data_IF_053407335157
#
_entry.id   IF_053407335157
#
_cell.length_a   1.000
_cell.length_b   1.000
_cell.length_c   1.000
_cell.angle_alpha   90.00
_cell.angle_beta   90.00
_cell.angle_gamma   90.00
#
_symmetry.space_group_name_H-M   'P 1'
#
loop_
_entity.id
_entity.type
_entity.pdbx_description
1 polymer ?
#
# COMPACT_ATOMS: atom_id res chain seq x y z
N UNK A 1 20.48 -7.84 11.95
CA UNK A 1 19.32 -6.31 12.92
C UNK A 1 18.42 -6.24 11.08
N UNK A 2 18.71 -6.88 9.82
CA UNK A 2 18.23 -6.45 8.79
C UNK A 2 17.00 -6.32 8.32
N UNK A 3 16.20 -7.44 8.69
CA UNK A 3 14.93 -8.36 8.53
C UNK A 3 13.88 -7.06 8.68
N UNK A 4 13.83 -6.18 9.39
CA UNK A 4 12.48 -5.48 10.03
C UNK A 4 12.52 -4.48 8.94
N UNK A 5 13.26 -4.14 8.36
CA UNK A 5 12.92 -3.12 7.28
C UNK A 5 12.23 -3.65 6.15
N UNK A 6 13.14 -4.69 5.49
CA UNK A 6 12.58 -5.29 4.33
C UNK A 6 11.12 -6.06 4.60
N UNK A 7 10.87 -6.22 6.11
CA UNK A 7 9.34 -6.81 6.26
C UNK A 7 8.31 -6.02 6.37
N UNK A 8 9.13 -4.30 6.50
CA UNK A 8 8.19 -3.50 6.47
C UNK A 8 7.37 -3.25 5.21
N UNK A 9 8.56 -2.98 4.26
CA UNK A 9 8.37 -2.59 3.19
C UNK A 9 8.18 -3.89 1.67
N UNK A 10 8.03 -4.92 2.36
CA UNK A 10 7.16 -6.01 1.50
C UNK A 10 5.47 -5.75 2.35
N UNK A 11 5.23 -5.33 3.34
CA UNK A 11 4.12 -5.20 3.98
C UNK A 11 3.37 -4.26 3.88
N UNK A 12 4.16 -3.08 3.00
CA UNK A 12 3.51 -1.74 2.40
C UNK A 12 3.16 -2.56 0.86
N UNK A 13 4.19 -2.92 0.27
CA UNK A 13 4.06 -3.72 -1.17
C UNK A 13 2.28 -4.52 -1.50
N UNK A 14 2.69 -5.35 0.02
CA UNK A 14 1.14 -6.24 -0.12
C UNK A 14 0.20 -5.39 0.43
N UNK A 15 -0.19 -4.38 0.77
CA UNK A 15 -0.95 -3.31 1.32
C UNK A 15 -1.48 -2.78 0.15
N UNK A 16 -0.78 -2.22 -1.05
CA UNK A 16 -0.61 -1.76 -2.04
C UNK A 16 -1.49 -2.51 -3.31
N UNK A 17 -0.90 -3.91 -3.35
CA UNK A 17 -1.52 -4.39 -4.14
C UNK A 17 -2.48 -4.84 -3.91
N UNK A 18 -3.02 -5.15 -2.38
CA UNK A 18 -4.39 -5.47 -2.07
C UNK A 18 -5.25 -4.50 -2.17
N UNK A 19 -4.84 -3.15 -1.89
CA UNK A 19 -6.20 -1.96 -1.88
C UNK A 19 -6.05 -1.52 -3.22
N UNK A 20 -4.88 -1.57 -4.52
CA UNK A 20 -5.15 -1.52 -5.52
C UNK A 20 -6.21 -2.60 -6.32
N UNK A 21 -5.87 -3.79 -5.75
CA UNK A 21 -6.95 -5.05 -6.55
C UNK A 21 -8.38 -4.69 -5.71
N UNK A 22 -8.86 -4.42 -4.74
CA UNK A 22 -10.09 -4.21 -4.16
C UNK A 22 -10.69 -2.97 -4.84
N UNK A 23 -9.89 -2.06 -5.09
CA UNK A 23 -10.14 -0.84 -6.13
C UNK A 23 -9.96 -1.43 -7.63
N UNK A 24 -9.55 -2.16 -8.10
CA UNK A 24 -10.01 -2.60 -9.31
C UNK A 24 -11.23 -3.24 -9.28
N UNK A 25 -11.57 -4.44 -8.10
CA UNK A 25 -12.69 -5.20 -8.01
C UNK A 25 -14.04 -4.15 -7.91
N UNK A 26 -13.41 -3.12 -7.21
CA UNK A 26 -14.81 -1.78 -7.98
C UNK A 26 -15.33 -1.30 -8.95
N UNK A 27 -13.94 -0.62 -9.70
CA UNK A 27 -14.11 0.32 -11.32
C UNK A 27 -14.68 -0.97 -12.11
N UNK A 28 -13.80 -1.98 -11.72
CA UNK A 28 -13.65 -3.44 -12.95
C UNK A 28 -14.89 -4.31 -12.60
N UNK A 29 -14.65 -5.11 -11.67
CA UNK A 29 -15.89 -5.76 -11.37
C UNK A 29 -17.10 -5.53 -10.97
N UNK A 30 -17.46 -4.21 -10.93
CA UNK A 30 -18.63 -3.86 -10.68
C UNK A 30 -19.63 -4.39 -9.39
N UNK A 31 -18.60 -4.67 -8.22
CA UNK A 31 -19.39 -5.23 -7.64
C UNK A 31 -19.40 -4.33 -6.13
N UNK A 32 -20.55 -4.75 -5.58
CA UNK A 32 -21.43 -3.61 -4.61
C UNK A 32 -20.06 -3.56 -3.22
N UNK A 33 -19.42 -2.54 -3.18
CA UNK A 33 -18.32 -2.72 -2.52
C UNK A 33 -18.64 -1.38 -1.15
N UNK A 34 -18.55 -1.43 -0.47
CA UNK A 34 -19.33 -0.73 0.78
C UNK A 34 -18.31 0.67 0.62
N UNK A 35 -18.88 2.25 1.03
CA UNK A 35 -17.95 2.95 0.43
C UNK A 35 -16.67 3.08 1.79
N UNK A 36 -17.18 1.99 2.88
CA UNK A 36 -15.95 1.98 3.81
C UNK A 36 -14.88 0.81 3.59
N UNK A 37 -15.10 0.30 2.64
CA UNK A 37 -14.30 -1.08 2.15
C UNK A 37 -13.21 0.01 1.35
N UNK A 38 -14.01 0.68 0.71
CA UNK A 38 -13.57 1.98 -0.46
C UNK A 38 -12.45 3.12 0.17
N UNK A 39 -13.06 3.59 1.37
CA UNK A 39 -11.60 4.68 2.21
C UNK A 39 -10.74 3.35 2.40
N UNK A 40 -11.68 2.21 3.10
CA UNK A 40 -9.93 1.40 3.36
C UNK A 40 -9.40 0.70 2.40
N UNK A 41 -9.79 0.42 1.54
CA UNK A 41 -8.30 0.37 0.51
C UNK A 41 -7.64 1.34 -0.05
N UNK A 42 -7.96 2.94 -0.48
CA UNK A 42 -7.47 4.03 -0.22
C UNK A 42 -6.53 4.20 0.61
N UNK A 43 -6.83 3.79 1.90
CA UNK A 43 -6.48 4.21 3.05
C UNK A 43 -5.03 2.84 3.11
N UNK A 44 -5.38 1.99 2.83
CA UNK A 44 -3.67 1.13 2.11
C UNK A 44 -3.02 1.67 1.64
N UNK A 45 -3.54 2.17 0.19
CA UNK A 45 -2.63 2.42 -0.89
C UNK A 45 -2.06 3.56 -0.22
N UNK A 46 -2.29 4.64 0.20
CA UNK A 46 -1.95 5.55 0.79
C UNK A 46 -0.44 5.45 1.39
N UNK A 47 -0.93 4.42 2.78
CA UNK A 47 -0.17 3.94 3.81
C UNK A 47 0.99 2.92 3.18
N UNK A 48 1.04 2.51 2.24
CA UNK A 48 1.79 1.91 1.41
C UNK A 48 2.79 2.15 0.71
N UNK A 49 2.07 3.62 -0.09
CA UNK A 49 2.94 4.78 -0.79
C UNK A 49 3.99 5.14 -0.02
N UNK A 50 3.07 5.38 1.32
CA UNK A 50 4.31 6.60 2.21
C UNK A 50 5.21 5.55 2.61
N UNK A 51 4.93 4.31 3.03
CA UNK A 51 6.37 4.03 3.60
C UNK A 51 6.94 3.35 2.09
N UNK A 52 6.86 3.20 1.21
CA UNK A 52 7.65 2.77 0.12
C UNK A 52 8.73 4.25 -0.35
N UNK A 53 7.84 5.19 -0.15
CA UNK A 53 8.78 6.89 -0.41
C UNK A 53 9.57 7.22 0.69
N UNK A 54 8.73 6.96 2.30
CA UNK A 54 10.16 6.87 3.68
C UNK A 54 11.12 6.32 3.46
N UNK A 55 10.89 4.52 2.54
CA UNK A 55 12.06 3.95 2.74
C UNK A 55 12.96 4.53 1.40
N UNK A 56 12.86 4.96 0.84
CA UNK A 56 12.92 5.37 -0.64
C UNK A 56 13.96 6.83 -0.64
N UNK A 57 13.17 7.67 0.26
CA UNK A 57 13.73 8.86 1.17
C UNK A 57 14.89 8.52 1.98
N UNK A 58 15.31 7.56 2.90
CA UNK A 58 15.86 7.23 3.95
C UNK A 58 16.94 6.72 3.03
N UNK A 59 17.01 5.74 2.02
CA UNK A 59 18.14 5.61 1.14
C UNK A 59 18.68 6.72 0.33
N UNK A 60 18.12 7.58 0.17
CA UNK A 60 19.04 8.95 -0.50
C UNK A 60 19.07 9.85 0.25
N UNK A 61 19.52 9.83 1.54
CA UNK A 61 20.18 10.83 2.71
C UNK A 61 21.28 10.10 2.97
N UNK A 62 21.53 8.87 2.84
CA UNK A 62 23.16 8.03 2.75
C UNK A 62 23.80 7.92 1.25
N UNK A 63 23.71 9.13 0.13
CA UNK A 63 24.20 9.39 -0.70
C UNK A 63 25.16 10.74 -0.38
#
# INVERSE_FOLDING_TARGET
MQNKESFKFFLGLAFLGLGTWKIYERFILNKDISNLQLAGSIFLVTLGLYRAFEYFKHKKTNT
#
